data_IF_813378023797
#
_entry.id   IF_813378023797
#
_cell.length_a   1.000
_cell.length_b   1.000
_cell.length_c   1.000
_cell.angle_alpha   90.00
_cell.angle_beta   90.00
_cell.angle_gamma   90.00
#
_symmetry.space_group_name_H-M   'P 1'
#
loop_
_entity.id
_entity.type
_entity.pdbx_description
1 polymer ?
#
# COMPACT_ATOMS: atom_id res chain seq x y z
N UNK A 1 -11.03 9.33 -17.34
CA UNK A 1 -9.90 8.72 -17.68
C UNK A 1 -8.52 9.56 -17.72
N UNK A 2 -7.64 9.19 -16.69
CA UNK A 2 -6.05 10.31 -17.34
C UNK A 2 -5.61 9.32 -18.21
N UNK A 3 -4.11 10.17 -18.21
CA UNK A 3 -3.21 9.57 -19.29
C UNK A 3 -2.67 8.59 -18.47
N UNK A 4 -2.35 8.37 -17.44
CA UNK A 4 -2.08 7.04 -16.86
C UNK A 4 -3.03 5.50 -17.04
N UNK A 5 -4.56 5.76 -17.47
CA UNK A 5 -5.34 4.85 -17.35
C UNK A 5 -5.23 4.49 -18.99
N UNK A 6 -5.19 5.71 -19.83
CA UNK A 6 -5.37 5.38 -21.04
C UNK A 6 -3.99 3.98 -21.75
N UNK A 7 -2.67 4.97 -20.96
CA UNK A 7 -1.61 4.10 -21.20
C UNK A 7 -1.71 2.81 -20.69
N UNK A 8 -2.26 2.43 -19.59
CA UNK A 8 -3.02 0.85 -19.38
C UNK A 8 -3.44 0.34 -20.25
N UNK A 9 -4.74 0.84 -20.59
CA UNK A 9 -5.33 -0.03 -21.55
C UNK A 9 -4.84 0.10 -22.66
N UNK A 10 -3.86 0.57 -23.14
CA UNK A 10 -3.12 0.33 -24.32
C UNK A 10 -2.17 -0.54 -24.19
N UNK A 11 -1.55 -0.95 -22.65
CA UNK A 11 -1.05 -2.33 -22.38
C UNK A 11 -2.10 -3.53 -22.76
N UNK A 12 -3.23 -3.38 -21.99
CA UNK A 12 -4.26 -4.31 -21.72
C UNK A 12 -4.46 -5.23 -23.19
N UNK A 13 -4.65 -4.23 -24.65
CA UNK A 13 -4.54 -4.45 -25.94
C UNK A 13 -3.51 -5.52 -26.20
N UNK A 14 -2.92 -5.64 -25.80
CA UNK A 14 -0.78 -6.68 -26.79
C UNK A 14 -1.59 -7.60 -25.73
N UNK A 15 -2.22 -8.44 -25.15
CA UNK A 15 -2.77 -9.82 -24.61
C UNK A 15 -1.22 -11.10 -24.22
N UNK A 16 -0.50 -9.53 -23.90
CA UNK A 16 0.83 -10.38 -23.21
C UNK A 16 0.48 -9.73 -21.48
N UNK A 17 1.35 -10.67 -20.67
CA UNK A 17 1.36 -10.49 -19.30
C UNK A 17 2.16 -9.27 -19.08
N UNK A 18 1.77 -8.15 -18.30
CA UNK A 18 1.74 -6.81 -18.00
C UNK A 18 3.34 -6.01 -18.00
N UNK A 19 3.62 -6.98 -16.96
CA UNK A 19 4.86 -7.57 -16.68
C UNK A 19 6.05 -7.48 -17.28
N UNK A 20 5.97 -8.34 -18.61
CA UNK A 20 6.78 -8.66 -19.59
C UNK A 20 7.05 -7.51 -21.04
N UNK A 21 5.59 -6.47 -21.20
CA UNK A 21 5.04 -5.32 -21.85
C UNK A 21 6.47 -4.34 -21.12
N UNK A 22 5.66 -3.96 -19.42
CA UNK A 22 6.99 -3.03 -18.87
C UNK A 22 8.18 -3.20 -18.90
N UNK A 23 9.01 -4.84 -19.02
CA UNK A 23 9.61 -5.43 -19.40
C UNK A 23 10.19 -5.07 -20.57
N UNK A 24 9.60 -5.16 -21.36
CA UNK A 24 10.22 -5.19 -23.13
C UNK A 24 10.29 -3.78 -23.44
N UNK A 25 9.76 -3.24 -23.24
CA UNK A 25 9.77 -1.61 -23.17
C UNK A 25 10.68 -0.57 -22.32
N UNK A 26 10.69 -1.16 -21.16
CA UNK A 26 12.39 -0.98 -20.09
C UNK A 26 13.69 -1.35 -21.12
N UNK A 27 13.76 -2.59 -21.45
CA UNK A 27 14.77 -2.63 -22.46
C UNK A 27 15.00 -2.27 -23.72
N UNK A 28 14.06 -1.48 -24.10
CA UNK A 28 14.05 -1.23 -25.84
C UNK A 28 13.97 0.64 -25.19
N UNK A 29 13.60 0.86 -23.94
CA UNK A 29 14.21 2.31 -23.57
C UNK A 29 15.55 2.62 -22.98
N UNK A 30 16.13 1.63 -22.15
CA UNK A 30 17.47 1.73 -22.07
C UNK A 30 18.45 1.40 -23.09
N UNK A 31 18.06 0.34 -24.26
CA UNK A 31 19.05 0.58 -25.37
C UNK A 31 18.69 2.04 -25.69
N UNK A 32 17.60 2.51 -26.53
CA UNK A 32 17.55 4.06 -26.84
C UNK A 32 18.20 4.86 -26.29
N UNK A 33 18.27 4.98 -24.80
CA UNK A 33 19.24 5.67 -23.95
C UNK A 33 20.41 5.12 -24.57
N UNK A 34 21.18 4.25 -24.24
CA UNK A 34 22.25 3.87 -24.26
C UNK A 34 23.40 3.92 -25.96
N UNK A 35 22.35 3.99 -26.39
CA UNK A 35 22.79 4.69 -28.23
C UNK A 35 22.90 5.89 -28.19
N UNK A 36 21.76 6.62 -27.64
CA UNK A 36 22.01 7.89 -27.48
C UNK A 36 23.34 8.72 -27.08
N UNK A 37 23.47 8.16 -25.68
CA UNK A 37 25.10 8.02 -25.07
C UNK A 37 26.08 7.81 -26.02
N UNK A 38 26.17 6.70 -26.66
CA UNK A 38 27.23 6.23 -27.22
C UNK A 38 27.37 7.29 -28.56
N UNK A 39 26.67 7.67 -29.31
CA UNK A 39 26.14 9.02 -29.78
C UNK A 39 26.70 10.44 -29.33
N UNK A 40 26.42 10.83 -28.03
CA UNK A 40 26.99 12.18 -27.62
C UNK A 40 28.91 11.67 -26.96
N UNK A 41 29.50 10.50 -27.33
CA UNK A 41 30.24 10.76 -27.01
C UNK A 41 31.32 9.89 -26.41
N UNK A 42 30.46 8.99 -25.54
CA UNK A 42 30.79 7.81 -24.41
C UNK A 42 31.12 6.63 -25.12
N UNK A 43 32.08 6.14 -24.96
CA UNK A 43 32.29 4.48 -25.44
C UNK A 43 31.28 3.39 -24.82
N UNK A 44 31.20 2.18 -25.25
CA UNK A 44 30.35 1.74 -24.69
C UNK A 44 30.33 0.74 -23.88
N UNK A 45 31.52 0.31 -23.38
CA UNK A 45 31.66 0.29 -22.25
C UNK A 45 31.16 1.55 -21.05
N UNK A 46 31.38 2.37 -21.33
CA UNK A 46 30.97 3.59 -20.34
C UNK A 46 29.75 3.89 -19.77
N UNK A 47 28.61 3.83 -21.38
CA UNK A 47 27.31 3.77 -22.18
C UNK A 47 26.65 2.96 -21.19
N UNK A 48 27.18 1.81 -20.80
CA UNK A 48 26.98 0.10 -20.33
C UNK A 48 27.14 0.31 -18.93
N UNK A 49 28.32 1.18 -18.50
CA UNK A 49 28.61 1.02 -17.15
C UNK A 49 28.01 1.83 -16.23
N UNK A 50 28.14 3.14 -16.74
CA UNK A 50 27.47 4.35 -16.26
C UNK A 50 26.26 4.16 -15.13
N UNK A 51 26.09 4.38 -14.14
CA UNK A 51 24.85 3.89 -13.71
C UNK A 51 23.34 3.70 -14.56
N UNK A 52 22.60 2.74 -14.68
CA UNK A 52 21.54 2.54 -15.62
C UNK A 52 20.77 3.65 -15.53
N UNK A 53 20.00 4.76 -16.08
CA UNK A 53 19.18 5.81 -15.44
C UNK A 53 17.82 5.27 -15.04
N UNK A 54 19.15 5.26 -14.04
CA UNK A 54 17.38 4.61 -12.42
C UNK A 54 16.63 5.07 -12.29
N UNK A 55 16.54 6.47 -12.77
CA UNK A 55 15.15 7.26 -12.85
C UNK A 55 13.76 6.15 -13.97
N UNK A 56 14.72 5.60 -15.50
CA UNK A 56 14.21 4.93 -16.38
C UNK A 56 13.32 3.64 -16.09
N UNK A 57 13.89 3.28 -14.66
CA UNK A 57 13.72 1.77 -14.41
C UNK A 57 12.23 2.17 -13.10
N UNK A 58 12.33 2.83 -13.18
CA UNK A 58 10.89 3.91 -12.01
C UNK A 58 10.33 4.23 -12.48
N UNK A 59 10.30 4.76 -13.91
CA UNK A 59 8.49 4.79 -14.70
C UNK A 59 8.07 3.69 -14.87
N UNK A 60 8.62 2.57 -15.64
CA UNK A 60 8.13 0.95 -15.53
C UNK A 60 7.53 0.35 -14.39
N UNK A 61 8.35 0.78 -13.23
CA UNK A 61 8.20 0.05 -12.34
C UNK A 61 6.71 0.74 -11.33
N UNK A 62 6.36 2.23 -11.41
CA UNK A 62 5.85 2.92 -11.08
C UNK A 62 4.53 2.40 -11.99
N UNK A 63 4.37 2.54 -13.25
CA UNK A 63 3.31 2.06 -13.93
C UNK A 63 3.02 0.43 -13.85
N UNK A 64 3.90 -0.13 -13.76
CA UNK A 64 3.18 -1.38 -13.19
C UNK A 64 2.81 -2.05 -12.17
N UNK A 65 3.01 -1.03 -10.93
CA UNK A 65 2.81 -0.94 -9.65
C UNK A 65 1.21 -0.57 -9.82
N UNK A 66 1.06 0.62 -10.42
CA UNK A 66 0.12 1.09 -10.42
C UNK A 66 -1.32 0.30 -11.19
N UNK A 67 -0.48 -0.43 -12.02
CA UNK A 67 -1.85 -2.02 -12.53
C UNK A 67 -1.94 -2.11 -11.76
N UNK A 68 -1.21 -3.02 -11.29
CA UNK A 68 -0.99 -4.22 -9.62
C UNK A 68 -2.09 -4.10 -8.63
N UNK A 69 -1.91 -2.60 -8.58
CA UNK A 69 -2.55 -2.04 -7.15
C UNK A 69 -4.31 -1.61 -7.55
N UNK A 70 -4.78 -1.60 -9.26
CA UNK A 70 -6.28 -1.24 -9.58
C UNK A 70 -7.04 -2.73 -10.20
N UNK A 71 -5.90 -3.71 -9.85
CA UNK A 71 -6.48 -5.17 -10.38
C UNK A 71 -6.85 -5.61 -8.89
N UNK A 72 -6.02 -5.47 -7.89
CA UNK A 72 -5.86 -5.75 -6.48
C UNK A 72 -7.13 -5.30 -5.95
N UNK A 73 -6.96 -3.91 -5.91
CA UNK A 73 -8.32 -2.95 -5.96
C UNK A 73 -9.68 -3.85 -6.25
N UNK A 74 -9.78 -4.11 -7.48
CA UNK A 74 -10.80 -4.64 -7.84
C UNK A 74 -11.13 -5.71 -7.06
N UNK A 75 -10.44 -6.75 -6.90
CA UNK A 75 -10.39 -8.09 -6.22
C UNK A 75 -11.09 -8.19 -4.87
N UNK A 76 -9.94 -7.13 -4.04
CA UNK A 76 -10.69 -6.99 -2.61
C UNK A 76 -11.82 -5.79 -2.69
N UNK A 77 -12.54 -5.20 -3.81
CA UNK A 77 -13.82 -4.35 -3.44
C UNK A 77 -14.92 -6.22 -3.75
N UNK A 78 -14.56 -6.87 -4.66
CA UNK A 78 -15.29 -7.62 -5.09
C UNK A 78 -15.60 -8.51 -3.70
N UNK A 79 -14.40 -8.96 -2.89
CA UNK A 79 -14.58 -9.63 -1.13
C UNK A 79 -15.36 -8.76 -0.72
N UNK A 80 -15.27 -7.51 -0.62
CA UNK A 80 -15.87 -6.51 0.59
C UNK A 80 -17.05 -6.23 0.28
N UNK A 81 -18.09 -6.54 -0.90
CA UNK A 81 -18.86 -6.04 -1.48
C UNK A 81 -20.60 -7.04 -0.27
N UNK A 82 -20.32 -8.14 0.11
CA UNK A 82 -20.67 -8.73 0.99
C UNK A 82 -20.82 -7.46 2.65
N UNK A 83 -19.65 -6.42 3.10
CA UNK A 83 -20.30 -5.75 3.45
C UNK A 83 -20.78 -4.53 3.38
N UNK A 84 -21.33 -4.37 2.28
CA UNK A 84 -21.93 -3.06 1.46
C UNK A 84 -23.53 -3.74 1.14
N UNK A 85 -24.17 -2.33 0.97
CA UNK A 85 -25.57 -2.15 1.26
C UNK A 85 -26.15 -1.66 -0.25
N UNK A 86 -25.30 -2.03 -1.32
CA UNK A 86 -25.22 -1.50 -2.46
C UNK A 86 -26.01 -1.96 -3.77
N UNK A 87 -26.50 -1.50 -4.56
CA UNK A 87 -27.04 -2.31 -5.72
C UNK A 87 -26.01 -2.40 -6.92
N UNK A 88 -26.25 -3.16 -7.85
CA UNK A 88 -24.95 -2.97 -9.09
C UNK A 88 -24.38 -2.24 -9.51
N UNK A 89 -25.42 -1.04 -9.81
CA UNK A 89 -25.42 0.10 -10.59
C UNK A 89 -24.09 0.99 -9.48
N UNK A 90 -24.45 1.51 -8.44
CA UNK A 90 -24.01 2.00 -7.66
C UNK A 90 -22.69 0.83 -7.18
N UNK A 91 -22.43 -0.40 -7.23
CA UNK A 91 -21.42 -1.28 -7.02
C UNK A 91 -20.37 -1.20 -8.02
N UNK A 92 -20.97 -0.73 -9.06
CA UNK A 92 -20.48 -0.03 -10.79
C UNK A 92 -19.50 1.24 -10.51
N UNK A 93 -20.13 1.74 -9.96
CA UNK A 93 -19.66 3.23 -9.47
C UNK A 93 -18.81 3.41 -8.57
N UNK A 94 -18.77 2.93 -7.80
CA UNK A 94 -17.41 2.36 -6.74
C UNK A 94 -16.31 1.79 -6.60
N UNK A 95 -16.49 0.84 -8.01
CA UNK A 95 -15.63 0.05 -9.29
C UNK A 95 -14.90 1.06 -9.63
N UNK A 96 -15.46 1.77 -10.44
CA UNK A 96 -14.90 2.75 -11.46
C UNK A 96 -13.85 4.47 -10.62
N UNK A 97 -14.26 4.45 -9.50
CA UNK A 97 -13.94 5.41 -8.79
C UNK A 97 -12.75 4.78 -8.37
N UNK A 98 -12.44 3.53 -7.37
CA UNK A 98 -11.38 2.89 -7.14
C UNK A 98 -10.02 2.27 -7.96
N UNK A 99 -10.83 2.46 -9.21
CA UNK A 99 -9.59 1.66 -10.12
C UNK A 99 -9.03 2.55 -11.01
N UNK A 100 -10.11 3.87 -11.30
CA UNK A 100 -10.18 5.16 -12.48
C UNK A 100 -9.51 6.62 -11.80
N UNK A 101 -8.80 6.91 -12.33
CA UNK A 101 -8.22 7.94 -12.03
C UNK A 101 -8.80 9.33 -12.68
N UNK A 102 -9.44 10.16 -12.16
CA UNK A 102 -10.00 11.76 -12.62
C UNK A 102 -8.65 12.44 -13.48
N UNK A 103 -8.92 12.96 -14.64
CA UNK A 103 -8.20 13.21 -15.80
C UNK A 103 -7.05 14.27 -15.03
N UNK A 104 -7.56 15.65 -14.33
CA UNK A 104 -7.25 17.20 -14.60
C UNK A 104 -6.41 16.93 -13.07
N UNK A 105 -6.95 16.08 -11.78
CA UNK A 105 -6.18 15.84 -11.04
C UNK A 105 -4.95 15.61 -11.41
N UNK A 106 -5.10 14.36 -11.90
CA UNK A 106 -4.10 13.84 -12.55
C UNK A 106 -2.42 14.09 -12.96
N UNK A 107 -3.09 15.11 -14.00
CA UNK A 107 -2.24 15.77 -14.48
C UNK A 107 -1.51 16.84 -13.89
N UNK A 108 -2.83 17.56 -12.88
CA UNK A 108 -1.91 18.82 -12.28
C UNK A 108 -0.70 18.40 -11.03
N UNK A 109 -0.78 17.38 -10.65
CA UNK A 109 -0.13 16.24 -9.57
C UNK A 109 1.23 15.95 -10.73
N UNK A 110 0.89 15.28 -11.85
CA UNK A 110 2.16 15.52 -12.51
C UNK A 110 3.14 16.14 -12.71
N UNK A 111 2.38 17.66 -13.62
CA UNK A 111 3.28 18.74 -13.73
C UNK A 111 3.58 19.78 -12.32
N UNK A 112 2.99 19.34 -11.22
CA UNK A 112 3.64 20.29 -10.11
C UNK A 112 5.10 19.50 -9.69
N UNK A 113 4.60 18.06 -9.58
CA UNK A 113 6.38 17.43 -9.24
C UNK A 113 7.16 17.52 -10.64
N UNK A 114 6.86 17.79 -11.94
CA UNK A 114 7.36 18.31 -12.95
C UNK A 114 8.57 19.67 -12.25
N UNK A 115 7.66 20.41 -11.76
CA UNK A 115 8.22 21.77 -11.37
C UNK A 115 8.69 21.53 -10.25
N UNK A 116 8.73 20.81 -9.08
CA UNK A 116 9.70 20.72 -8.34
C UNK A 116 10.81 19.85 -8.70
N UNK A 117 10.70 18.96 -9.76
CA UNK A 117 11.92 18.34 -10.93
C UNK A 117 12.95 19.54 -11.17
N UNK A 118 12.29 20.46 -12.16
CA UNK A 118 12.75 21.55 -12.56
C UNK A 118 13.59 22.70 -11.65
N UNK A 119 12.82 23.01 -10.56
CA UNK A 119 13.56 23.61 -9.35
C UNK A 119 14.81 23.10 -8.96
N UNK A 120 14.55 21.20 -8.48
CA UNK A 120 15.81 20.87 -7.74
C UNK A 120 16.74 20.79 -8.60
N UNK A 121 16.51 20.75 -10.12
CA UNK A 121 17.99 20.49 -11.08
C UNK A 121 18.54 22.12 -10.91
N UNK A 122 17.95 23.22 -10.91
CA UNK A 122 18.13 24.69 -11.25
C UNK A 122 19.06 24.67 -9.52
N UNK A 123 18.61 24.32 -8.74
CA UNK A 123 19.40 24.04 -7.56
C UNK A 123 20.31 23.16 -7.33
N UNK A 124 20.44 22.14 -7.96
CA UNK A 124 21.74 21.09 -8.17
C UNK A 124 22.93 21.58 -9.20
N UNK A 125 22.25 22.41 -10.18
CA UNK A 125 23.26 22.65 -11.10
C UNK A 125 24.50 22.43 -11.12
N UNK A 126 25.30 23.63 -9.97
CA UNK A 126 26.84 23.45 -9.79
C UNK A 126 27.13 21.80 -10.16
N UNK A 127 26.55 20.76 -9.15
CA UNK A 127 26.61 19.37 -9.21
C UNK A 127 26.77 18.41 -10.12
N UNK A 128 25.47 19.24 -10.59
CA UNK A 128 25.20 18.28 -12.41
C UNK A 128 26.40 18.42 -13.20
N UNK A 129 27.37 19.50 -12.98
CA UNK A 129 28.06 20.06 -14.36
C UNK A 129 29.02 19.42 -14.07
N UNK A 130 29.74 18.91 -12.26
CA UNK A 130 30.42 18.52 -12.33
C UNK A 130 31.05 17.07 -12.12
N UNK A 131 29.27 16.86 -11.87
CA UNK A 131 29.07 15.31 -12.22
C UNK A 131 28.86 14.47 -13.70
N UNK A 132 29.33 15.58 -14.66
CA UNK A 132 28.81 15.46 -16.35
C UNK A 132 27.25 14.02 -15.89
N UNK A 133 26.70 15.06 -16.06
CA UNK A 133 25.23 14.26 -15.85
C UNK A 133 25.22 14.23 -17.29
N UNK A 134 24.71 13.24 -18.13
CA UNK A 134 24.19 13.19 -19.59
C UNK A 134 22.72 14.09 -19.83
N UNK A 135 22.45 14.54 -20.62
CA UNK A 135 21.25 15.68 -21.28
C UNK A 135 20.15 14.23 -21.10
N UNK A 136 20.24 13.26 -21.67
CA UNK A 136 19.36 11.58 -21.19
C UNK A 136 18.90 11.49 -19.43
N UNK A 137 19.86 11.71 -18.79
CA UNK A 137 19.70 11.33 -17.02
C UNK A 137 18.89 12.57 -16.84
N UNK A 138 19.16 13.69 -17.17
CA UNK A 138 18.09 14.89 -16.77
C UNK A 138 16.90 14.39 -17.37
N UNK A 139 16.48 14.27 -19.02
CA UNK A 139 15.39 13.71 -19.43
C UNK A 139 14.35 12.91 -18.72
N UNK A 140 15.18 11.70 -18.43
CA UNK A 140 14.52 10.67 -17.95
C UNK A 140 14.35 10.97 -16.16
N UNK A 141 14.95 11.72 -15.65
CA UNK A 141 15.20 12.04 -14.38
C UNK A 141 13.37 12.98 -14.25
N UNK A 142 13.45 13.84 -15.45
CA UNK A 142 12.55 15.12 -15.19
C UNK A 142 11.28 14.12 -15.66
N UNK A 143 11.01 13.32 -16.06
CA UNK A 143 9.84 12.62 -16.48
C UNK A 143 9.54 11.66 -15.80
N UNK A 144 10.09 10.62 -14.96
CA UNK A 144 10.07 9.97 -13.28
C UNK A 144 9.25 10.96 -12.50
N UNK A 145 9.54 12.18 -12.40
CA UNK A 145 9.34 13.48 -11.59
C UNK A 145 7.85 13.51 -11.88
N UNK A 146 7.65 13.85 -13.39
CA UNK A 146 6.06 14.11 -13.89
C UNK A 146 5.17 12.28 -13.84
N UNK A 147 5.95 11.35 -13.80
CA UNK A 147 4.99 10.06 -13.64
C UNK A 147 4.56 9.53 -12.37
N UNK A 148 5.71 10.03 -11.48
CA UNK A 148 5.90 9.70 -10.08
C UNK A 148 4.64 10.70 -9.18
N UNK A 149 4.55 11.67 -9.46
CA UNK A 149 3.03 12.80 -9.11
C UNK A 149 2.16 11.98 -9.84
N UNK A 150 1.85 11.54 -10.91
CA UNK A 150 0.52 10.81 -10.69
C UNK A 150 0.44 9.96 -10.23
N UNK A 151 1.15 8.60 -10.15
CA UNK A 151 1.40 7.59 -9.45
C UNK A 151 0.88 7.95 -7.95
N UNK A 152 1.71 9.22 -7.27
CA UNK A 152 1.70 9.86 -5.69
C UNK A 152 -0.03 10.19 -5.49
N UNK A 153 -0.57 10.68 -6.94
CA UNK A 153 -1.58 11.04 -6.86
C UNK A 153 -2.74 9.73 -6.84
N UNK A 154 -2.19 9.05 -7.66
CA UNK A 154 -3.17 7.62 -7.70
C UNK A 154 -3.28 7.03 -6.20
N UNK A 155 -1.81 6.81 -5.25
CA UNK A 155 -1.76 6.36 -4.26
C UNK A 155 -3.18 7.02 -3.57
N UNK A 156 -2.59 8.34 -2.81
CA UNK A 156 -4.05 9.11 -2.10
C UNK A 156 -5.17 9.03 -2.58
N UNK A 157 -5.32 8.87 -3.77
CA UNK A 157 -7.01 8.51 -4.09
C UNK A 157 -7.13 7.54 -4.04
N UNK A 158 -6.85 6.04 -4.38
CA UNK A 158 -7.02 4.90 -3.70
C UNK A 158 -7.34 4.60 -2.70
N UNK A 159 -6.12 5.27 -1.90
CA UNK A 159 -6.25 5.23 -0.38
C UNK A 159 -8.03 5.82 0.39
N UNK A 160 -8.17 6.72 -0.27
CA UNK A 160 -8.91 7.76 0.12
C UNK A 160 -10.10 7.29 -0.36
N UNK A 161 -10.78 6.03 -1.47
CA UNK A 161 -11.42 5.59 -1.92
C UNK A 161 -11.32 4.72 -0.77
N UNK A 162 -10.61 3.64 -0.53
CA UNK A 162 -10.51 2.68 0.42
C UNK A 162 -11.62 3.05 1.96
N UNK A 163 -11.06 4.22 2.86
CA UNK A 163 -11.67 5.04 3.44
C UNK A 163 -12.79 5.59 3.66
N UNK A 164 -13.43 6.12 2.20
CA UNK A 164 -15.16 6.16 1.79
C UNK A 164 -15.78 4.73 2.08
N UNK A 165 -14.95 3.76 1.71
CA UNK A 165 -15.37 2.28 1.76
C UNK A 165 -15.92 1.73 2.44
N UNK A 166 -14.93 1.85 3.69
CA UNK A 166 -14.87 1.31 5.08
C UNK A 166 -15.98 2.03 6.05
N UNK A 167 -16.42 3.56 5.48
CA UNK A 167 -17.53 4.58 6.08
C UNK A 167 -18.73 4.21 5.37
N UNK A 168 -18.95 3.20 4.82
CA UNK A 168 -19.90 3.03 3.99
C UNK A 168 -19.94 1.36 4.24
N UNK A 169 -19.47 0.93 4.59
CA UNK A 169 -19.89 -0.60 5.31
C UNK A 169 -20.93 -0.56 6.10
N UNK A 170 -22.33 -1.21 5.31
CA UNK A 170 -23.72 -1.56 6.55
C UNK A 170 -23.56 -2.57 7.37
N UNK A 171 -22.30 -3.77 6.80
CA UNK A 171 -22.86 -4.56 7.64
C UNK A 171 -21.41 -5.11 8.23
N UNK A 172 -21.23 -5.07 9.36
CA UNK A 172 -20.05 -5.66 10.14
C UNK A 172 -20.37 -6.91 10.95
N UNK A 173 -20.26 -7.91 10.37
CA UNK A 173 -20.54 -9.12 10.99
C UNK A 173 -19.37 -9.64 11.61
N UNK A 174 -18.80 -9.61 12.85
CA UNK A 174 -17.53 -10.20 13.72
C UNK A 174 -17.06 -11.30 13.78
N UNK A 175 -18.23 -12.18 13.01
CA UNK A 175 -18.10 -13.79 13.14
C UNK A 175 -17.30 -14.31 11.37
N UNK A 176 -17.36 -13.49 10.91
CA UNK A 176 -17.12 -13.61 9.48
C UNK A 176 -16.40 -12.37 9.11
N UNK A 177 -14.93 -12.16 9.27
CA UNK A 177 -14.14 -10.94 9.43
C UNK A 177 -13.38 -10.56 7.75
N UNK A 178 -13.44 -11.94 7.07
CA UNK A 178 -12.77 -12.01 5.52
C UNK A 178 -12.95 -10.88 4.76
N UNK A 179 -14.34 -10.49 4.60
CA UNK A 179 -14.89 -9.14 3.80
C UNK A 179 -14.69 -7.78 4.52
N UNK A 180 -14.16 -7.75 5.90
CA UNK A 180 -13.44 -6.52 6.77
C UNK A 180 -11.99 -6.48 6.83
N UNK A 181 -11.43 -7.63 6.09
CA UNK A 181 -10.01 -7.56 5.93
C UNK A 181 -9.33 -7.31 4.68
N UNK A 182 -10.32 -7.12 3.77
CA UNK A 182 -10.41 -7.19 2.10
C UNK A 182 -9.05 -6.17 1.80
N UNK A 183 -9.23 -4.89 2.21
CA UNK A 183 -8.58 -3.91 1.82
C UNK A 183 -7.00 -4.01 2.24
N UNK A 184 -7.10 -4.51 3.63
CA UNK A 184 -5.36 -4.61 4.36
C UNK A 184 -4.65 -4.98 3.01
N UNK A 185 -4.76 -6.33 2.78
CA UNK A 185 -4.12 -6.40 1.78
C UNK A 185 -3.68 -5.16 0.52
N UNK A 186 -4.59 -4.75 0.51
CA UNK A 186 -3.81 -3.42 -0.69
C UNK A 186 -3.42 -2.43 -0.03
N UNK A 187 -3.50 -1.76 0.84
CA UNK A 187 -2.91 -0.67 1.82
C UNK A 187 -1.61 -1.35 1.96
N UNK A 188 -1.63 -2.66 2.28
CA UNK A 188 -0.05 -3.25 2.40
C UNK A 188 0.37 -3.36 1.26
N UNK A 189 0.36 -3.96 0.29
CA UNK A 189 1.01 -3.94 -1.54
C UNK A 189 1.34 -2.22 -1.73
N UNK A 190 0.50 -1.46 -1.32
CA UNK A 190 0.52 0.13 -1.75
C UNK A 190 1.82 0.24 -1.04
N UNK A 191 2.17 0.10 0.20
CA UNK A 191 3.26 0.67 1.23
C UNK A 191 4.60 -0.13 1.01
N UNK A 192 4.37 -1.64 0.62
CA UNK A 192 5.60 -2.36 0.50
C UNK A 192 6.04 -1.92 -1.11
N UNK A 193 5.20 -1.49 -1.93
CA UNK A 193 5.47 -0.69 -3.14
C UNK A 193 6.13 0.06 -3.18
N UNK A 194 6.20 1.51 -2.18
CA UNK A 194 7.10 2.57 -2.28
C UNK A 194 8.22 2.05 -1.33
N UNK A 195 8.08 0.88 0.08
CA UNK A 195 9.45 0.77 0.52
C UNK A 195 10.36 -0.18 -0.77
N UNK A 196 9.93 -0.90 -1.63
CA UNK A 196 10.75 -1.24 -2.34
C UNK A 196 11.38 -0.37 -3.57
N UNK A 197 10.43 0.47 -3.98
CA UNK A 197 11.12 1.82 -4.70
C UNK A 197 12.02 2.47 -4.28
N UNK A 198 12.00 2.81 -2.88
CA UNK A 198 12.93 3.35 -2.02
C UNK A 198 14.22 2.76 -1.88
N UNK A 199 13.75 1.41 -1.42
CA UNK A 199 15.36 0.36 -1.12
C UNK A 199 16.39 -0.07 -2.36
N UNK A 200 15.12 0.18 -3.43
CA UNK A 200 16.04 -0.04 -5.01
C UNK A 200 16.85 1.35 -5.16
N UNK A 201 16.14 2.07 -4.76
CA UNK A 201 17.05 3.47 -5.05
C UNK A 201 17.87 3.89 -4.53
N UNK A 202 18.29 3.30 -2.81
CA UNK A 202 19.61 3.62 -2.11
C UNK A 202 20.55 2.89 -2.21
N UNK A 203 19.99 1.98 -3.25
CA UNK A 203 21.43 0.81 -3.87
C UNK A 203 21.41 1.07 -5.44
N UNK A 204 21.37 2.14 -6.22
CA UNK A 204 21.27 2.28 -7.20
C UNK A 204 22.05 4.03 -7.08
N UNK A 205 21.76 4.55 -6.17
CA UNK A 205 22.42 6.08 -6.15
C UNK A 205 23.53 6.28 -5.40
N UNK A 206 24.71 6.82 -6.24
CA UNK A 206 25.97 7.03 -5.58
C UNK A 206 26.02 7.62 -4.54
N UNK A 207 26.71 6.96 -3.64
CA UNK A 207 26.94 7.10 -2.65
C UNK A 207 27.39 8.88 -1.51
N UNK A 208 27.84 9.88 -2.58
CA UNK A 208 28.07 11.05 -2.70
C UNK A 208 26.89 12.15 -2.93
N UNK A 209 25.64 11.00 -3.21
CA UNK A 209 24.44 11.54 -3.73
C UNK A 209 23.58 11.68 -2.47
N UNK A 210 24.01 10.04 -1.68
CA UNK A 210 23.15 9.74 -0.90
C UNK A 210 23.83 10.27 0.92
N UNK A 211 25.12 10.81 0.77
CA UNK A 211 25.43 11.49 1.84
C UNK A 211 24.73 12.92 2.54
N UNK A 212 24.09 13.37 1.47
CA UNK A 212 23.74 14.50 1.32
C UNK A 212 22.17 15.14 2.08
N UNK A 213 22.03 13.88 2.70
CA UNK A 213 20.95 14.14 3.32
C UNK A 213 19.31 12.95 2.87
N UNK A 214 20.03 11.99 2.92
CA UNK A 214 19.12 10.60 2.09
C UNK A 214 18.22 9.84 4.07
N UNK A 215 19.16 10.09 4.85
CA UNK A 215 18.91 9.22 5.92
C UNK A 215 17.79 10.21 6.45
N UNK A 216 17.32 11.24 6.73
CA UNK A 216 16.16 12.07 6.31
C UNK A 216 14.75 11.39 5.86
N UNK A 217 15.24 11.33 4.55
CA UNK A 217 14.45 11.03 3.45
C UNK A 217 13.75 10.08 3.47
N UNK A 218 14.70 8.73 4.12
CA UNK A 218 14.14 7.04 4.48
C UNK A 218 13.44 7.58 5.50
N UNK A 219 13.47 8.24 6.81
CA UNK A 219 12.68 8.24 7.80
C UNK A 219 11.18 8.51 7.31
N UNK A 220 10.93 9.71 6.59
CA UNK A 220 9.69 10.51 5.99
C UNK A 220 9.26 9.11 5.08
N UNK A 221 9.58 9.02 4.13
CA UNK A 221 8.85 7.44 3.34
C UNK A 221 8.82 6.37 4.22
N UNK A 222 9.52 6.11 5.60
CA UNK A 222 8.94 5.00 6.01
C UNK A 222 7.39 5.45 6.57
N UNK A 223 7.61 6.42 7.16
CA UNK A 223 6.75 7.10 8.17
C UNK A 223 5.41 7.34 7.31
N UNK A 224 5.34 7.73 5.77
CA UNK A 224 4.55 7.77 4.86
C UNK A 224 4.07 6.78 4.58
N UNK A 225 4.77 5.15 4.65
CA UNK A 225 4.49 3.71 4.23
C UNK A 225 3.81 3.23 5.40
N UNK A 226 3.99 3.60 6.59
CA UNK A 226 3.17 3.06 7.70
C UNK A 226 2.18 3.79 7.87
N UNK A 227 2.19 5.00 7.55
CA UNK A 227 0.51 5.89 7.39
C UNK A 227 -0.43 5.09 6.54
N UNK A 228 0.33 5.29 4.94
CA UNK A 228 -0.55 4.08 4.03
C UNK A 228 -1.10 2.77 4.27
N UNK A 229 -0.46 2.10 4.99
CA UNK A 229 -1.09 1.15 5.18
C UNK A 229 -1.68 1.13 6.44
N UNK A 230 -1.91 2.30 7.71
CA UNK A 230 -2.52 1.80 8.80
C UNK A 230 -3.60 2.80 8.39
N UNK A 231 -3.86 4.31 8.06
CA UNK A 231 -4.53 5.38 7.96
C UNK A 231 -6.09 4.91 7.40
N UNK A 232 -5.76 4.05 5.96
CA UNK A 232 -6.99 3.98 5.42
C UNK A 232 -7.73 3.02 6.55
N UNK A 233 -7.37 2.26 7.26
CA UNK A 233 -7.87 1.00 7.72
C UNK A 233 -8.62 1.56 9.29
N UNK A 234 -8.24 2.84 9.92
CA UNK A 234 -8.91 3.08 11.20
C UNK A 234 -10.08 3.58 10.98
N UNK A 235 -11.11 3.55 9.49
CA UNK A 235 -12.23 3.79 9.72
C UNK A 235 -13.22 2.53 9.82
N UNK A 236 -12.33 1.32 9.65
CA UNK A 236 -13.09 0.10 9.90
C UNK A 236 -12.60 -0.25 10.93
N UNK A 237 -11.26 0.02 11.64
CA UNK A 237 -11.26 -0.45 12.80
C UNK A 237 -12.30 0.29 13.83
N UNK A 238 -12.49 1.35 13.65
CA UNK A 238 -13.63 2.18 14.58
C UNK A 238 -14.55 1.44 14.84
N UNK A 239 -15.21 1.25 13.77
CA UNK A 239 -16.51 0.47 13.43
C UNK A 239 -16.31 -1.22 13.94
N UNK A 240 -15.41 -1.50 13.54
CA UNK A 240 -15.06 -2.88 14.71
C UNK A 240 -15.40 -2.98 15.72
N UNK A 241 -14.56 -1.84 16.40
CA UNK A 241 -14.61 -1.86 17.72
C UNK A 241 -16.03 -1.50 18.70
N UNK A 242 -16.97 -0.56 17.66
CA UNK A 242 -18.34 -0.05 18.05
C UNK A 242 -19.10 -1.55 17.74
N UNK A 243 -19.14 -2.27 16.84
CA UNK A 243 -19.85 -3.41 16.40
C UNK A 243 -19.45 -4.64 18.02
N UNK A 244 -18.14 -4.86 18.09
CA UNK A 244 -17.33 -5.50 19.30
C UNK A 244 -18.65 -5.31 20.67
N UNK A 245 -18.15 -3.55 20.93
CA UNK A 245 -19.15 -3.36 21.90
C UNK A 245 -20.31 -3.38 22.31
N UNK A 246 -21.48 -2.89 21.08
CA UNK A 246 -22.59 -3.85 21.07
C UNK A 246 -23.23 -4.94 21.03
N UNK A 247 -22.04 -5.69 20.68
CA UNK A 247 -22.40 -7.67 20.51
C UNK A 247 -22.15 -7.84 22.12
N UNK A 248 -20.83 -7.22 23.01
CA UNK A 248 -21.05 -7.18 24.27
C UNK A 248 -21.48 -6.81 25.07
N UNK A 249 -22.32 -5.96 24.80
CA UNK A 249 -23.40 -5.29 25.50
C UNK A 249 -24.55 -6.18 25.14
N UNK A 250 -24.97 -6.61 24.47
CA UNK A 250 -26.41 -7.10 23.99
C UNK A 250 -26.27 -9.08 24.76
N UNK A 251 -25.09 -8.96 24.96
CA UNK A 251 -24.57 -10.43 25.54
C UNK A 251 -24.77 -10.49 26.59
N UNK A 252 -24.02 -9.35 27.72
CA UNK A 252 -24.36 -8.75 29.02
C UNK A 252 -25.75 -8.65 29.19
N UNK A 253 -26.84 -8.18 28.49
CA UNK A 253 -28.11 -7.74 28.80
C UNK A 253 -29.20 -9.32 29.19
N UNK A 254 -28.43 -9.79 28.06
CA UNK A 254 -29.00 -11.38 28.28
C UNK A 254 -28.82 -12.65 29.24
N UNK A 255 -27.35 -12.22 29.81
CA UNK A 255 -26.68 -12.71 30.98
C UNK A 255 -27.41 -12.18 31.94
N UNK A 256 -27.71 -10.59 32.29
CA UNK A 256 -28.39 -10.20 33.55
C UNK A 256 -29.94 -10.56 33.31
N UNK A 257 -30.73 -11.01 32.12
CA UNK A 257 -31.67 -11.52 32.49
C UNK A 257 -31.72 -13.10 32.46
N UNK A 258 -31.18 -13.84 32.37
CA UNK A 258 -30.87 -15.28 32.63
C UNK A 258 -30.41 -15.36 34.43
N UNK A 259 -29.88 -14.61 34.52
CA UNK A 259 -29.44 -14.44 35.76
C UNK A 259 -30.53 -14.19 36.81
N UNK A 260 -31.19 -12.72 36.42
CA UNK A 260 -32.49 -12.53 37.15
C UNK A 260 -33.61 -13.63 37.25
N UNK A 261 -34.49 -13.95 36.10
CA UNK A 261 -34.97 -15.36 35.84
C UNK A 261 -34.87 -16.07 36.65
N UNK A 262 -33.36 -17.14 37.15
CA UNK A 262 -32.66 -18.30 37.37
C UNK A 262 -33.15 -17.72 39.34
N UNK A 263 -32.60 -16.36 39.99
CA UNK A 263 -32.68 -15.94 40.90
C UNK A 263 -34.06 -16.13 41.66
N UNK A 264 -35.17 -15.62 40.67
CA UNK A 264 -36.58 -15.57 40.83
C UNK A 264 -37.02 -16.77 40.99
N UNK A 265 -36.45 -18.22 40.08
CA UNK A 265 -36.86 -19.60 40.21
C UNK A 265 -36.05 -20.20 41.48
N UNK A 266 -34.95 -19.67 42.01
CA UNK A 266 -34.54 -20.25 43.33
C UNK A 266 -35.47 -19.83 44.41
N UNK A 267 -35.28 -18.38 44.59
CA UNK A 267 -36.48 -17.54 45.65
C UNK A 267 -37.97 -18.77 45.52
N UNK A 268 -38.45 -18.96 44.30
CA UNK A 268 -39.89 -19.61 44.32
C UNK A 268 -39.46 -21.37 44.59
N UNK A 269 -38.34 -21.96 44.51
CA UNK A 269 -37.98 -23.11 45.14
C UNK A 269 -38.24 -24.10 43.71
N UNK A 270 -38.18 -23.35 42.33
CA UNK A 270 -38.78 -24.17 41.37
C UNK A 270 -37.00 -24.95 40.97
N UNK A 271 -36.60 -25.58 40.89
CA UNK A 271 -35.27 -26.09 40.59
C UNK A 271 -35.08 -27.19 38.79
N UNK A 272 -36.79 -27.56 38.77
CA UNK A 272 -36.42 -28.44 37.63
C UNK A 272 -35.88 -27.45 36.08
N UNK A 273 -35.69 -26.56 36.23
CA UNK A 273 -35.15 -25.48 34.88
C UNK A 273 -33.83 -25.41 35.41
N UNK A 274 -32.95 -25.33 36.17
CA UNK A 274 -31.89 -25.19 36.62
C UNK A 274 -30.49 -25.57 35.92
N UNK A 275 -30.84 -26.33 35.33
CA UNK A 275 -30.00 -27.08 34.32
C UNK A 275 -29.58 -26.44 33.13
N UNK A 276 -30.88 -26.47 32.85
CA UNK A 276 -31.25 -25.68 31.12
C UNK A 276 -30.93 -24.20 31.39
N UNK A 277 -30.67 -23.42 32.56
CA UNK A 277 -30.40 -22.36 32.59
C UNK A 277 -28.82 -22.31 32.72
N UNK A 278 -27.98 -22.69 33.73
CA UNK A 278 -26.62 -23.60 33.88
C UNK A 278 -26.01 -23.40 32.35
N UNK A 279 -27.05 -24.33 31.40
CA UNK A 279 -26.31 -24.67 29.77
C UNK A 279 -26.19 -22.77 28.97
N UNK A 280 -27.89 -22.21 29.38
CA UNK A 280 -27.91 -21.36 28.66
C UNK A 280 -27.20 -20.11 28.81
N UNK A 281 -26.59 -19.86 30.60
CA UNK A 281 -25.37 -19.16 30.82
C UNK A 281 -24.31 -19.29 30.27
N UNK A 282 -24.01 -20.26 30.53
CA UNK A 282 -22.36 -21.19 30.09
C UNK A 282 -22.36 -20.95 28.50
N UNK A 283 -23.39 -20.93 27.49
CA UNK A 283 -23.56 -20.54 26.48
C UNK A 283 -23.07 -18.83 26.46
N UNK A 284 -23.90 -18.19 26.61
CA UNK A 284 -23.63 -16.51 26.60
C UNK A 284 -22.10 -16.25 27.30
N UNK A 285 -21.77 -16.80 28.23
CA UNK A 285 -20.42 -16.29 28.68
C UNK A 285 -19.61 -16.70 27.55
N UNK A 286 -19.66 -17.99 27.01
CA UNK A 286 -19.05 -18.52 26.28
C UNK A 286 -18.96 -17.71 24.62
N UNK A 287 -19.82 -17.05 24.64
CA UNK A 287 -20.19 -15.81 23.65
C UNK A 287 -19.54 -14.68 23.62
N UNK A 288 -19.57 -14.36 24.91
CA UNK A 288 -19.06 -13.08 25.29
C UNK A 288 -17.38 -13.24 25.20
N UNK A 289 -16.79 -14.09 25.93
CA UNK A 289 -15.34 -14.77 25.63
C UNK A 289 -14.91 -15.01 24.30
N UNK A 290 -15.59 -15.37 23.19
CA UNK A 290 -15.47 -15.80 21.87
C UNK A 290 -14.96 -13.95 21.25
N UNK A 291 -16.57 -13.36 21.40
CA UNK A 291 -16.14 -11.85 21.17
C UNK A 291 -14.91 -11.20 22.00
N UNK A 292 -14.54 -11.11 23.41
CA UNK A 292 -13.50 -10.60 23.74
C UNK A 292 -12.32 -11.10 22.67
N UNK A 293 -12.18 -12.02 22.47
CA UNK A 293 -10.84 -12.46 21.77
C UNK A 293 -10.77 -12.13 20.41
N UNK A 294 -11.83 -11.31 19.46
CA UNK A 294 -12.02 -10.78 18.04
C UNK A 294 -11.24 -9.83 17.91
N UNK A 295 -10.08 -9.75 17.43
CA UNK A 295 -9.03 -8.44 17.05
C UNK A 295 -10.08 -7.35 16.04
N UNK A 296 -9.98 -6.52 16.29
CA UNK A 296 -10.69 -5.08 15.72
C UNK A 296 -9.94 -4.24 14.84
N UNK A 297 -8.79 -4.69 14.52
CA UNK A 297 -8.18 -4.21 13.48
C UNK A 297 -8.36 -5.38 11.83
N UNK A 298 -8.74 -4.31 11.35
CA UNK A 298 -9.00 -5.25 9.90
C UNK A 298 -8.23 -5.44 9.46
N UNK A 299 -6.74 -6.35 9.45
CA UNK A 299 -5.76 -7.18 9.06
C UNK A 299 -6.10 -8.53 9.49
N UNK A 300 -5.36 -9.71 8.76
CA UNK A 300 -5.07 -10.85 8.99
C UNK A 300 -3.67 -10.65 9.37
N UNK A 301 -3.32 -11.66 10.28
CA UNK A 301 -2.14 -11.70 11.31
C UNK A 301 -0.82 -11.84 10.03
N UNK A 302 -1.34 -12.72 8.75
CA UNK A 302 -0.04 -12.78 7.83
C UNK A 302 -0.06 -11.59 6.80
N UNK A 303 -0.56 -10.94 6.69
CA UNK A 303 -0.74 -9.03 6.33
C UNK A 303 0.38 -8.04 6.85
N UNK A 304 -0.21 -8.54 8.26
CA UNK A 304 0.93 -7.61 9.29
C UNK A 304 2.08 -8.13 9.55
N UNK A 305 2.33 -9.39 9.75
CA UNK A 305 3.46 -10.06 9.76
C UNK A 305 4.30 -9.96 8.54
N UNK A 306 3.84 -9.72 7.06
CA UNK A 306 4.79 -9.43 6.03
C UNK A 306 4.58 -8.27 5.77
N UNK A 307 3.93 -7.15 6.36
CA UNK A 307 4.28 -5.94 5.81
C UNK A 307 5.52 -5.33 7.00
N UNK A 308 4.93 -6.26 8.64
CA UNK A 308 6.32 -5.54 9.57
C UNK A 308 7.99 -6.42 8.63
N UNK A 309 7.91 -7.33 8.58
CA UNK A 309 8.93 -7.98 7.65
C UNK A 309 9.82 -7.36 6.82
N UNK A 310 8.80 -7.06 5.64
CA UNK A 310 9.02 -5.92 4.92
C UNK A 310 10.00 -4.52 5.08
N UNK A 311 9.26 -4.27 5.88
CA UNK A 311 9.19 -2.88 6.31
C UNK A 311 10.81 -2.66 7.09
N UNK A 312 11.28 -3.88 7.69
CA UNK A 312 12.66 -3.98 8.34
C UNK A 312 13.24 -4.48 7.53
N UNK A 313 12.60 -5.10 6.51
CA UNK A 313 14.40 -5.80 6.09
C UNK A 313 15.27 -5.17 5.06
N UNK A 314 14.98 -3.83 4.72
CA UNK A 314 16.24 -2.99 4.62
C UNK A 314 17.41 -2.41 5.47
N UNK A 315 16.78 -1.98 6.97
CA UNK A 315 17.46 -2.03 7.99
C UNK A 315 18.27 -3.35 8.92
N UNK A 316 17.60 -4.26 8.10
CA UNK A 316 18.36 -5.74 8.73
C UNK A 316 19.52 -6.02 7.37
N UNK A 317 19.15 -5.74 6.50
CA UNK A 317 20.10 -5.89 5.28
C UNK A 317 21.59 -5.23 5.70
N UNK A 318 21.40 -3.90 6.35
CA UNK A 318 22.15 -3.07 6.29
C UNK A 318 22.91 -3.25 7.25
N UNK A 319 22.43 -3.94 8.30
CA UNK A 319 23.42 -4.05 9.50
C UNK A 319 23.98 -5.16 9.65
N UNK A 320 23.63 -6.42 8.74
CA UNK A 320 24.41 -7.59 8.35
C UNK A 320 25.42 -6.90 7.38
N UNK A 321 25.50 -6.16 6.77
CA UNK A 321 26.16 -5.42 5.37
C UNK A 321 27.58 -5.37 6.32
N UNK A 322 27.37 -3.90 7.21
CA UNK A 322 28.17 -3.29 8.63
C UNK A 322 28.87 -4.48 9.10
N UNK A 323 28.20 -5.29 9.70
CA UNK A 323 28.82 -6.40 10.47
C UNK A 323 29.96 -7.65 9.67
N UNK A 324 28.92 -7.50 8.31
CA UNK A 324 30.19 -8.23 7.34
C UNK A 324 31.13 -8.05 7.23
N UNK A 325 31.40 -5.93 7.07
CA UNK A 325 32.47 -5.19 6.46
C UNK A 325 33.68 -5.50 7.60
N UNK A 326 33.11 -4.98 8.73
CA UNK A 326 33.83 -5.05 10.02
C UNK A 326 34.61 -6.43 10.26
N UNK A 327 34.24 -7.21 10.29
CA UNK A 327 34.72 -8.69 10.29
C UNK A 327 35.44 -9.41 9.18
N UNK A 328 35.22 -8.66 8.44
CA UNK A 328 35.91 -9.20 6.51
C UNK A 328 37.21 -8.06 6.61
N UNK A 329 37.51 -6.83 7.57
CA UNK A 329 38.59 -5.96 7.53
C UNK A 329 38.02 -5.36 5.88
N UNK A 330 37.70 -5.30 5.15
CA UNK A 330 37.51 -5.02 3.86
C UNK A 330 36.79 -3.21 3.77
N UNK A 331 37.06 -2.70 5.39
CA UNK A 331 36.10 -1.23 5.21
C UNK A 331 37.52 -0.22 6.01
N UNK A 332 38.46 -0.62 5.91
CA UNK A 332 39.64 0.53 6.05
C UNK A 332 40.10 0.83 4.17
#
# INVERSE_FOLDING_TARGET
MSWIDRLQHGVERLRAPSWAVFGVLFVVAYAVVTALRVRDGLTTAQAIRTPPPVFLVWIFYLLAMTRYLNHLAGERLARFRAALDVDDAEYGDLAYRLTTLPAVPTLLHGLAWLAVACALFVAAYPAIVRLHYARWEIVSTVLTYFVGGGVVYHTVHQLREVSRLHARAAHIDLYHLDPLHAFASLTAQTSLGWILLLYVTMHLVPEEIAASGFGATWVVVMAVAVAAFVVPLTGMHRRMVAAKRDAIAAAGERLKRLTTDVNAQIDRGEFDRLDAFNKAVATVMAEQERLAKISTWPWATGTLRGFVSALLLPTVVRLVQEAAQRVTGLGQ
#
